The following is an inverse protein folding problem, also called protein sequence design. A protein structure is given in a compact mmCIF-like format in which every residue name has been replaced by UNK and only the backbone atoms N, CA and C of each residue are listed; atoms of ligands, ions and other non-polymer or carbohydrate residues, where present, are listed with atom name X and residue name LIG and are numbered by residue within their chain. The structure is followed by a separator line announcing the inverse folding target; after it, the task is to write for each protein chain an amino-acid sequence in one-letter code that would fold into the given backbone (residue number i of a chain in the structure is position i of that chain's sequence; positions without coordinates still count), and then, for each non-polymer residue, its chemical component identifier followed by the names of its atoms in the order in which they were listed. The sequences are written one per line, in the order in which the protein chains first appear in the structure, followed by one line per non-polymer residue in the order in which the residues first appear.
data_IF_772481208345
#
_entry.id   IF_772481208345
#
_cell.length_a   1.000
_cell.length_b   1.000
_cell.length_c   1.000
_cell.angle_alpha   90.00
_cell.angle_beta   90.00
_cell.angle_gamma   90.00
#
_symmetry.space_group_name_H-M   'P 1'
#
loop_
_entity.id
_entity.type
_entity.pdbx_description
1 polymer ?
#
# COMPACT_ATOMS: atom_id res chain seq x y z
N UNK A 1 24.74 25.30 -1.81
CA UNK A 1 23.83 24.90 -2.62
C UNK A 1 23.83 23.27 -2.90
N UNK A 2 23.60 22.56 -2.30
CA UNK A 2 23.76 20.85 -3.04
C UNK A 2 23.22 19.99 -2.47
N UNK A 3 21.97 20.40 -1.94
CA UNK A 3 20.80 19.41 -0.90
C UNK A 3 19.39 19.12 -1.63
N UNK A 4 19.41 19.64 -2.91
CA UNK A 4 17.48 19.29 -3.80
C UNK A 4 17.85 18.01 -4.03
N UNK A 5 18.64 17.42 -4.96
CA UNK A 5 18.79 16.54 -6.02
C UNK A 5 18.42 15.18 -4.87
N UNK A 6 19.09 15.44 -3.78
CA UNK A 6 19.03 13.71 -3.21
C UNK A 6 17.57 13.48 -2.61
N UNK A 7 17.15 14.77 -2.16
CA UNK A 7 15.96 14.74 -1.52
C UNK A 7 14.61 14.10 -2.24
N UNK A 8 14.98 14.66 -3.68
CA UNK A 8 13.53 14.20 -4.71
C UNK A 8 13.72 13.20 -5.33
N UNK A 9 14.81 12.15 -5.38
CA UNK A 9 14.97 10.95 -5.55
C UNK A 9 14.67 9.56 -4.48
N UNK A 10 14.79 10.34 -3.50
CA UNK A 10 14.45 9.69 -2.16
C UNK A 10 12.86 9.30 -2.23
N UNK A 11 12.11 10.66 -2.38
CA UNK A 11 10.96 10.86 -2.23
C UNK A 11 9.98 10.44 -3.14
N UNK A 12 10.46 10.10 -4.92
CA UNK A 12 9.99 9.36 -5.86
C UNK A 12 10.27 7.83 -5.67
N UNK A 13 11.73 7.60 -4.85
CA UNK A 13 11.55 6.06 -4.72
C UNK A 13 10.43 5.52 -3.48
N UNK A 14 10.61 6.36 -2.68
CA UNK A 14 9.29 6.17 -1.49
C UNK A 14 8.10 5.41 -2.06
N UNK A 15 7.54 7.13 -2.90
CA UNK A 15 6.02 6.39 -3.84
C UNK A 15 5.88 5.54 -4.30
N UNK A 16 6.93 4.68 -5.29
CA UNK A 16 7.37 3.99 -6.05
C UNK A 16 7.02 2.42 -5.48
N UNK A 17 7.73 2.80 -4.04
CA UNK A 17 7.94 1.43 -3.18
C UNK A 17 6.45 1.18 -2.44
N UNK A 18 5.94 2.36 -2.14
CA UNK A 18 4.38 2.33 -1.89
C UNK A 18 3.00 2.16 -2.79
N UNK A 19 3.19 2.41 -3.93
CA UNK A 19 2.69 1.88 -4.82
C UNK A 19 2.29 0.03 -5.42
N UNK A 20 4.05 -0.29 -5.14
CA UNK A 20 4.44 -1.38 -5.40
C UNK A 20 3.55 -2.34 -4.21
N UNK A 21 3.68 -2.03 -2.99
CA UNK A 21 3.17 -2.83 -1.42
C UNK A 21 1.97 -2.92 -1.93
N UNK A 22 0.89 -1.62 -2.60
CA UNK A 22 -0.15 -1.29 -2.39
C UNK A 22 -0.75 -2.38 -3.83
N UNK A 23 -0.15 -2.64 -4.41
CA UNK A 23 -0.65 -3.81 -5.80
C UNK A 23 -0.63 -5.11 -5.24
N UNK A 24 0.95 -5.31 -4.55
CA UNK A 24 1.31 -6.81 -4.15
C UNK A 24 0.07 -7.17 -3.07
N UNK A 25 -0.75 -6.57 -1.90
CA UNK A 25 -1.56 -6.52 -0.93
C UNK A 25 -3.00 -6.80 -2.03
N UNK A 26 -3.12 -5.97 -3.02
CA UNK A 26 -4.48 -5.85 -3.93
C UNK A 26 -4.35 -7.96 -4.26
N UNK A 27 -3.36 -8.03 -4.83
CA UNK A 27 -3.46 -8.79 -5.49
C UNK A 27 -3.42 -10.40 -4.70
N UNK A 28 -2.55 -9.94 -3.39
CA UNK A 28 -2.77 -11.14 -1.98
C UNK A 28 -4.48 -11.33 -1.82
N UNK A 29 -4.79 -10.25 -1.52
CA UNK A 29 -6.31 -10.42 -1.02
C UNK A 29 -7.38 -10.89 -2.14
N UNK A 30 -7.06 -10.80 -3.55
CA UNK A 30 -7.97 -10.83 -4.34
C UNK A 30 -7.96 -12.39 -4.72
N UNK A 31 -6.13 -13.14 -4.38
CA UNK A 31 -6.15 -14.52 -4.93
C UNK A 31 -6.72 -15.51 -3.30
N UNK A 32 -6.61 -14.85 -2.38
CA UNK A 32 -6.77 -15.20 -1.01
C UNK A 32 -8.29 -15.38 -0.83
N UNK A 33 -8.94 -14.41 -1.25
CA UNK A 33 -10.40 -14.39 -1.23
C UNK A 33 -11.11 -15.68 -1.97
N UNK A 34 -10.14 -15.43 -3.79
CA UNK A 34 -10.80 -16.52 -4.20
C UNK A 34 -10.89 -17.70 -3.93
N UNK A 35 -9.72 -18.05 -3.45
CA UNK A 35 -9.41 -19.74 -2.72
C UNK A 35 -10.18 -20.05 -1.18
N UNK A 36 -10.60 -18.66 -0.61
CA UNK A 36 -10.44 -18.96 1.02
C UNK A 36 -9.96 -19.49 1.55
N UNK A 37 -8.41 -19.88 0.96
CA UNK A 37 -7.55 -20.17 1.94
C UNK A 37 -6.90 -19.18 3.23
N UNK A 38 -6.92 -19.71 4.09
CA UNK A 38 -7.18 -19.12 6.13
C UNK A 38 -5.28 -18.71 5.79
N UNK A 39 -4.62 -19.21 5.31
CA UNK A 39 -3.08 -19.22 5.37
C UNK A 39 -2.83 -18.09 4.44
N UNK A 40 -3.43 -18.09 3.12
CA UNK A 40 -3.48 -17.12 2.19
C UNK A 40 -3.73 -15.73 2.79
N UNK A 41 -5.22 -15.83 3.40
CA UNK A 41 -5.86 -14.99 4.20
C UNK A 41 -4.86 -14.00 5.21
N UNK A 42 -4.55 -14.56 5.53
CA UNK A 42 -3.42 -14.12 7.53
C UNK A 42 -1.88 -13.68 6.08
N UNK A 43 -1.09 -14.19 5.17
CA UNK A 43 -0.37 -13.72 4.49
C UNK A 43 -0.58 -12.05 3.98
N UNK A 44 -1.96 -12.26 3.13
CA UNK A 44 -2.86 -11.31 2.69
C UNK A 44 -2.89 -10.01 3.47
N UNK A 45 -3.75 -10.55 4.76
CA UNK A 45 -3.32 -9.45 6.15
C UNK A 45 -2.29 -8.80 6.30
N UNK A 46 -0.98 -9.53 6.08
CA UNK A 46 0.07 -9.00 6.44
C UNK A 46 0.50 -7.96 5.53
N UNK A 47 0.61 -8.39 4.31
CA UNK A 47 0.74 -7.61 3.11
C UNK A 47 0.25 -5.94 2.96
N UNK A 48 -1.02 -6.15 3.37
CA UNK A 48 -1.98 -5.01 3.11
C UNK A 48 -1.80 -4.15 4.72
N UNK A 49 -1.18 -4.43 5.85
CA UNK A 49 -0.72 -4.04 6.71
C UNK A 49 0.59 -3.59 6.56
N UNK A 50 1.63 -4.14 5.94
CA UNK A 50 2.85 -3.51 5.34
C UNK A 50 2.84 -2.76 4.50
N UNK A 51 1.84 -2.40 3.52
CA UNK A 51 1.45 -1.30 2.48
C UNK A 51 0.78 -0.38 3.30
N UNK A 52 -0.02 -0.50 4.36
CA UNK A 52 -0.45 0.36 4.96
C UNK A 52 0.76 1.20 5.91
N UNK A 53 1.88 0.92 6.50
CA UNK A 53 2.68 0.94 7.18
C UNK A 53 3.62 2.16 6.42
N UNK A 54 3.96 1.46 4.74
CA UNK A 54 4.50 2.23 3.90
C UNK A 54 4.20 3.95 3.19
N UNK A 55 2.55 3.29 2.98
CA UNK A 55 1.60 4.80 2.83
C UNK A 55 1.41 5.73 3.68
N UNK A 56 1.87 5.17 5.11
CA UNK A 56 1.93 6.23 6.30
C UNK A 56 3.18 7.13 6.04
N UNK A 57 4.32 6.31 6.20
CA UNK A 57 5.75 6.81 5.89
C UNK A 57 5.46 7.72 4.59
N UNK A 58 5.34 7.14 3.52
CA UNK A 58 5.13 8.23 2.13
C UNK A 58 4.42 9.66 2.78
N UNK A 59 3.43 9.46 3.58
CA UNK A 59 2.46 10.70 3.89
C UNK A 59 2.81 11.64 4.31
N UNK A 60 4.00 11.22 5.52
CA UNK A 60 4.52 12.03 6.47
C UNK A 60 5.54 12.84 5.57
N UNK A 61 5.98 12.71 4.49
CA UNK A 61 7.24 13.14 3.73
C UNK A 61 6.73 13.59 2.18
N UNK A 62 5.37 13.56 2.27
CA UNK A 62 4.43 13.81 0.75
C UNK A 62 4.90 14.97 0.93
N UNK A 63 5.12 15.86 -0.17
CA UNK A 63 4.61 17.15 -1.00
C UNK A 63 3.32 17.09 -1.42
N UNK A 64 2.74 18.14 -1.63
CA UNK A 64 1.19 18.77 -1.82
C UNK A 64 1.24 18.28 -3.31
N UNK A 65 1.82 17.33 -4.05
CA UNK A 65 1.72 17.54 -5.67
C UNK A 65 1.59 15.67 -5.41
N UNK A 66 1.87 15.09 -4.03
CA UNK A 66 1.55 13.85 -3.97
C UNK A 66 0.43 13.26 -3.74
N UNK A 67 -0.50 14.45 -3.38
CA UNK A 67 -1.86 13.77 -2.71
C UNK A 67 -2.96 12.90 -3.75
N UNK A 68 -3.04 13.30 -4.67
CA UNK A 68 -4.25 12.34 -5.28
C UNK A 68 -3.21 10.96 -5.38
N UNK A 69 -2.12 10.55 -5.68
CA UNK A 69 -1.39 9.28 -5.89
C UNK A 69 -1.36 8.68 -4.46
N UNK A 70 -1.46 9.34 -3.62
CA UNK A 70 -1.56 8.64 -2.00
C UNK A 70 -2.79 8.42 -0.90
N UNK A 71 -3.70 9.36 -1.65
CA UNK A 71 -5.10 9.05 -1.73
C UNK A 71 -6.31 7.85 -2.52
N UNK A 72 -5.38 7.47 -4.32
CA UNK A 72 -5.52 6.42 -4.56
C UNK A 72 -5.24 5.04 -4.00
N UNK A 73 -3.65 5.19 -3.77
CA UNK A 73 -3.62 4.19 -2.76
C UNK A 73 -4.18 3.35 -1.25
N UNK A 74 -4.74 4.85 -0.68
CA UNK A 74 -5.66 4.53 0.35
C UNK A 74 -7.07 3.81 0.25
N UNK A 75 -7.37 4.38 -1.04
CA UNK A 75 -8.52 3.96 -1.32
C UNK A 75 -8.44 2.36 -1.82
N UNK A 76 -7.10 1.98 -2.92
CA UNK A 76 -6.82 0.64 -2.75
C UNK A 76 -7.31 -0.21 -1.44
N UNK A 77 -6.46 -0.05 -0.70
CA UNK A 77 -5.38 -0.62 0.86
C UNK A 77 -7.00 -0.93 1.44
N UNK A 78 -8.28 0.41 1.55
CA UNK A 78 -9.33 0.18 2.67
C UNK A 78 -10.32 -0.76 1.55
N UNK A 79 -10.36 -1.05 0.13
CA UNK A 79 -11.56 -2.02 -0.65
C UNK A 79 -10.45 -3.74 -0.57
N UNK A 80 -9.43 -3.54 -0.12
CA UNK A 80 -8.25 -5.16 -0.18
C UNK A 80 -8.57 -5.23 1.54
N UNK A 81 -8.87 -4.30 2.48
CA UNK A 81 -9.24 -4.65 3.96
C UNK A 81 -10.19 -4.80 3.92
N UNK A 82 -11.25 -4.45 2.93
CA UNK A 82 -12.66 -4.49 3.08
C UNK A 82 -13.44 -6.47 2.73
N UNK A 83 -12.63 -6.78 1.41
CA UNK A 83 -12.77 -7.97 1.02
C UNK A 83 -11.93 -8.82 2.07
N UNK A 84 -10.81 -8.68 2.57
CA UNK A 84 -10.23 -9.78 3.59
C UNK A 84 -10.94 -9.65 4.89
N UNK A 85 -11.85 -9.12 5.39
CA UNK A 85 -12.83 -9.02 6.19
C UNK A 85 -14.08 -9.47 6.11
N UNK A 86 -14.49 -9.90 4.80
CA UNK A 86 -15.53 -10.58 4.42
C UNK A 86 -15.47 -11.85 4.21
N UNK A 87 -14.39 -12.16 3.45
CA UNK A 87 -13.65 -13.47 3.33
C UNK A 87 -13.32 -14.47 4.70
N UNK A 88 -13.08 -13.54 5.84
CA UNK A 88 -12.47 -14.06 7.36
C UNK A 88 -13.98 -14.30 8.28
N UNK A 89 -15.47 -13.78 7.41
CA UNK A 89 -16.05 -14.14 8.23
C UNK A 89 -17.11 -15.53 7.71
#
# INVERSE_FOLDING_TARGET
MAKRDADVHTGYNDLKQVEMFVETAEKMVGQATMQLDPEMLNHAAEAVENARRQLARARQQATGVDGDFLTQCEQKLARAEHQLREAQQ
#
